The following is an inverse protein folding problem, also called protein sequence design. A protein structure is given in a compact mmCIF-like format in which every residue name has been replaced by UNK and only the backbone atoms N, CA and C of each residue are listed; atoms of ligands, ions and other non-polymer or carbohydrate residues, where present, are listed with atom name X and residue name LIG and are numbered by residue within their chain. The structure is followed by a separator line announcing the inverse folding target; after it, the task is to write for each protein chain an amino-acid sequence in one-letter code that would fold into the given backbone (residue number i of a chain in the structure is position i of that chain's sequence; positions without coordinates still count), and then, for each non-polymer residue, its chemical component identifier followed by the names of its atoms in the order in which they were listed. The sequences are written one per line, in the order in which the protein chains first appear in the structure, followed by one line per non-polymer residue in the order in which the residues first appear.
data_IF_325254956108
#
_entry.id   IF_325254956108
#
_cell.length_a   1.000
_cell.length_b   1.000
_cell.length_c   1.000
_cell.angle_alpha   90.00
_cell.angle_beta   90.00
_cell.angle_gamma   90.00
#
_symmetry.space_group_name_H-M   'P 1'
#
loop_
_entity.id
_entity.type
_entity.pdbx_description
1 polymer ?
#
# COMPACT_ATOMS: atom_id res chain seq x y z
N UNK A 1 11.17 59.07 30.40
CA UNK A 1 12.56 59.77 29.57
C UNK A 1 13.02 58.33 28.43
N UNK A 2 13.58 59.13 27.56
CA UNK A 2 14.16 58.34 26.57
C UNK A 2 14.06 57.40 25.47
N UNK A 3 13.57 57.81 24.59
CA UNK A 3 13.49 56.81 23.34
C UNK A 3 15.03 57.17 22.92
N UNK A 4 15.57 56.51 21.35
CA UNK A 4 15.19 55.45 20.83
C UNK A 4 16.11 54.63 20.04
N UNK A 5 16.32 53.45 19.56
CA UNK A 5 16.39 53.27 17.81
C UNK A 5 17.92 52.54 18.09
N UNK A 6 17.65 51.66 16.31
CA UNK A 6 18.80 51.44 15.51
C UNK A 6 18.60 50.31 15.06
N UNK A 7 18.07 50.08 13.74
CA UNK A 7 18.23 49.54 12.63
C UNK A 7 19.94 49.35 11.49
N UNK A 8 19.83 48.27 11.26
CA UNK A 8 20.93 47.81 9.99
C UNK A 8 21.39 46.80 9.98
N UNK A 9 20.80 46.18 9.10
CA UNK A 9 21.26 45.83 7.73
C UNK A 9 22.84 45.19 7.23
N UNK A 10 22.70 44.23 6.18
CA UNK A 10 23.67 44.09 5.13
C UNK A 10 24.62 43.89 5.66
N UNK A 11 26.08 42.65 4.64
CA UNK A 11 25.84 42.45 3.18
C UNK A 11 26.84 40.43 3.12
N UNK A 12 26.24 40.20 2.17
CA UNK A 12 27.41 39.13 1.34
C UNK A 12 28.28 39.64 0.90
N UNK A 13 29.25 38.01 0.72
CA UNK A 13 30.19 38.15 0.01
C UNK A 13 31.23 36.79 0.30
N UNK A 14 31.67 35.68 -0.37
CA UNK A 14 31.76 35.81 -1.48
C UNK A 14 33.44 35.42 -1.97
N UNK A 15 33.95 33.95 -2.21
CA UNK A 15 35.24 33.67 -2.21
C UNK A 15 35.63 32.85 -3.16
N UNK A 16 36.06 33.07 -3.83
CA UNK A 16 36.96 32.46 -5.63
C UNK A 16 38.22 32.76 -5.75
N UNK A 17 39.68 31.93 -5.41
CA UNK A 17 40.30 31.79 -6.76
C UNK A 17 40.81 30.42 -6.77
N UNK A 18 40.41 29.84 -8.02
CA UNK A 18 41.84 29.74 -8.76
C UNK A 18 43.40 28.98 -8.68
N UNK A 19 43.34 27.94 -9.42
CA UNK A 19 44.58 27.35 -9.52
C UNK A 19 46.03 28.01 -10.08
N UNK A 20 47.02 27.58 -9.81
CA UNK A 20 47.97 27.35 -10.11
C UNK A 20 49.00 25.78 -10.43
N UNK A 21 49.68 26.34 -10.79
CA UNK A 21 50.44 24.90 -11.71
C UNK A 21 51.69 23.92 -11.19
N UNK A 22 51.84 23.41 -10.82
CA UNK A 22 53.16 22.19 -11.44
C UNK A 22 54.82 22.61 -10.65
N UNK A 23 55.40 21.55 -9.91
CA UNK A 23 56.64 21.56 -9.73
C UNK A 23 57.16 20.49 -8.86
N UNK A 24 57.80 19.62 -9.67
CA UNK A 24 58.36 18.49 -9.32
C UNK A 24 59.60 18.01 -9.07
N UNK A 25 60.88 17.19 -8.48
CA UNK A 25 60.67 16.06 -7.73
C UNK A 25 61.41 16.21 -6.48
N UNK A 26 60.40 15.11 -5.39
CA UNK A 26 61.89 14.52 -3.86
C UNK A 26 60.96 13.28 -3.53
N UNK A 27 61.40 12.64 -3.87
CA UNK A 27 61.26 10.78 -3.61
C UNK A 27 62.12 10.88 -2.02
N UNK A 28 61.24 11.18 -0.81
CA UNK A 28 61.40 10.72 0.50
C UNK A 28 61.05 9.36 0.86
N UNK A 29 61.30 8.57 1.44
CA UNK A 29 61.00 7.56 2.13
C UNK A 29 61.16 7.90 3.47
N UNK A 30 59.83 8.54 4.42
CA UNK A 30 59.75 8.46 5.59
C UNK A 30 58.82 7.68 6.36
N UNK A 31 59.42 6.47 6.94
CA UNK A 31 58.67 5.53 7.01
C UNK A 31 58.24 5.88 8.96
N UNK A 32 57.19 6.44 8.63
CA UNK A 32 56.48 6.93 10.35
C UNK A 32 55.73 5.79 10.90
N UNK A 33 56.54 4.54 11.45
CA UNK A 33 55.35 4.32 12.71
C UNK A 33 54.05 4.82 13.34
N UNK A 34 53.21 5.28 12.96
CA UNK A 34 52.06 5.89 13.47
C UNK A 34 51.29 4.87 14.25
N UNK A 35 51.63 4.87 15.79
CA UNK A 35 50.86 4.03 16.80
C UNK A 35 49.43 4.52 15.91
N UNK A 36 48.86 3.50 15.70
CA UNK A 36 47.61 3.37 16.07
C UNK A 36 47.35 3.55 17.58
N UNK A 37 47.01 4.23 18.71
CA UNK A 37 46.01 4.54 19.89
C UNK A 37 44.87 4.10 19.12
N UNK A 38 44.41 2.78 19.14
CA UNK A 38 42.44 2.60 19.18
C UNK A 38 41.98 3.68 19.81
N UNK A 39 41.38 4.31 18.75
CA UNK A 39 40.79 5.59 19.16
C UNK A 39 39.43 4.76 20.26
N UNK A 40 38.99 5.09 21.21
CA UNK A 40 37.64 4.72 22.00
C UNK A 40 36.49 5.21 20.89
N UNK A 41 36.12 4.53 20.04
CA UNK A 41 34.96 4.56 19.64
C UNK A 41 33.76 4.55 20.00
N UNK A 42 33.32 5.78 20.47
CA UNK A 42 31.92 5.57 21.44
C UNK A 42 31.09 4.83 20.43
N UNK A 43 30.80 3.62 20.89
CA UNK A 43 29.52 2.62 20.54
C UNK A 43 28.73 3.51 20.73
N UNK A 44 27.99 4.84 20.86
CA UNK A 44 26.87 5.28 21.20
C UNK A 44 25.74 4.66 20.10
N UNK A 45 24.82 3.71 20.81
CA UNK A 45 23.87 3.06 20.45
C UNK A 45 23.35 4.11 19.47
N UNK A 46 23.00 4.28 18.60
CA UNK A 46 21.67 5.57 17.65
C UNK A 46 20.34 5.57 18.65
N UNK A 47 20.31 6.57 19.00
CA UNK A 47 19.38 6.48 19.75
C UNK A 47 18.53 6.29 19.10
N UNK A 48 17.23 5.49 19.20
CA UNK A 48 16.68 5.05 18.41
C UNK A 48 15.17 5.58 18.19
N UNK A 49 14.74 6.50 17.21
CA UNK A 49 13.64 7.56 17.27
C UNK A 49 12.40 7.13 18.13
N UNK A 50 11.74 8.16 19.19
CA UNK A 50 10.85 8.08 20.23
C UNK A 50 9.50 8.76 19.42
N UNK A 51 8.77 7.46 19.20
CA UNK A 51 7.29 7.52 18.33
C UNK A 51 6.77 8.52 19.66
N UNK A 52 5.37 9.48 19.43
CA UNK A 52 4.95 9.90 20.41
C UNK A 52 3.25 10.19 19.49
N UNK A 53 2.71 9.69 19.98
CA UNK A 53 1.37 9.61 20.03
C UNK A 53 0.84 11.33 19.87
N UNK A 54 0.27 11.51 18.61
CA UNK A 54 -0.48 13.04 18.45
C UNK A 54 -1.82 13.51 18.05
N UNK A 55 -2.37 11.66 18.05
CA UNK A 55 -3.77 12.05 17.62
C UNK A 55 -5.03 13.05 18.07
N UNK A 56 -4.74 13.06 19.26
CA UNK A 56 -5.48 14.31 20.01
C UNK A 56 -5.25 15.64 20.36
N UNK A 57 -3.88 15.56 19.87
CA UNK A 57 -3.42 16.75 19.46
C UNK A 57 -3.89 17.12 18.00
N UNK A 58 -3.33 16.11 16.99
CA UNK A 58 -3.69 16.43 15.31
C UNK A 58 -5.43 16.71 15.52
N UNK A 59 -5.85 16.64 16.18
CA UNK A 59 -7.90 16.29 16.10
C UNK A 59 -8.40 15.52 15.89
N UNK A 60 -7.39 14.39 15.58
CA UNK A 60 -7.87 12.92 14.73
C UNK A 60 -9.04 12.51 15.86
N UNK A 61 -10.41 12.02 15.74
CA UNK A 61 -11.16 11.70 16.51
C UNK A 61 -11.76 9.65 16.21
N UNK A 62 -11.21 9.00 14.90
CA UNK A 62 -11.38 8.15 14.29
C UNK A 62 -10.62 7.19 14.82
N UNK A 63 -11.79 6.36 15.17
CA UNK A 63 -11.63 4.86 15.71
C UNK A 63 -12.26 3.50 14.97
N UNK A 64 -10.97 3.15 14.41
CA UNK A 64 -11.36 1.72 14.45
C UNK A 64 -12.31 0.63 14.62
N UNK A 65 -13.07 0.42 13.97
CA UNK A 65 -14.18 -1.02 14.23
C UNK A 65 -14.00 -2.00 13.18
N UNK A 66 -13.88 -3.62 13.76
CA UNK A 66 -14.07 -4.68 12.73
C UNK A 66 -15.99 -4.88 12.82
N UNK A 67 -16.68 -4.01 13.06
CA UNK A 67 -17.93 -4.11 13.19
C UNK A 67 -18.43 -5.20 14.65
N UNK A 68 -17.41 -5.67 15.46
CA UNK A 68 -17.91 -6.17 16.56
C UNK A 68 -16.67 -5.94 17.62
N UNK A 69 -16.93 -6.33 18.84
CA UNK A 69 -15.90 -6.33 20.45
C UNK A 69 -14.86 -6.63 20.15
N UNK A 70 -14.50 -7.80 19.67
CA UNK A 70 -13.51 -9.21 19.31
C UNK A 70 -13.45 -10.13 18.42
N UNK A 71 -12.51 -10.17 17.65
CA UNK A 71 -12.07 -11.36 16.81
C UNK A 71 -12.73 -12.46 17.12
N UNK A 72 -13.77 -12.84 16.26
CA UNK A 72 -14.69 -14.18 16.03
C UNK A 72 -14.46 -15.06 14.55
N UNK A 73 -14.29 -14.25 13.39
CA UNK A 73 -14.02 -15.10 12.26
C UNK A 73 -13.09 -13.69 11.54
N UNK A 74 -12.51 -14.50 10.14
CA UNK A 74 -11.68 -14.53 9.47
C UNK A 74 -11.46 -12.72 8.65
N UNK A 75 -12.73 -12.32 8.42
CA UNK A 75 -13.65 -11.53 7.99
C UNK A 75 -13.50 -10.15 8.92
N UNK A 76 -12.99 -10.37 10.27
CA UNK A 76 -13.11 -9.35 11.08
C UNK A 76 -11.92 -9.33 11.44
N UNK A 77 -11.14 -10.25 10.92
CA UNK A 77 -9.28 -10.26 10.77
C UNK A 77 -8.21 -9.39 9.86
N UNK A 78 -8.91 -9.32 8.77
CA UNK A 78 -8.18 -8.82 7.95
C UNK A 78 -8.10 -7.32 7.58
N UNK A 79 -8.57 -6.49 8.90
CA UNK A 79 -8.95 -5.05 9.14
C UNK A 79 -9.26 -3.91 7.87
N UNK A 80 -8.48 -3.18 8.19
CA UNK A 80 -9.15 -1.78 7.21
C UNK A 80 -7.69 -0.86 6.58
N UNK A 81 -7.82 -0.32 5.45
CA UNK A 81 -6.57 0.47 5.11
C UNK A 81 -7.37 2.30 5.24
N UNK A 82 -5.81 2.97 4.63
CA UNK A 82 -6.23 4.55 4.71
C UNK A 82 -5.48 5.10 3.54
N UNK A 83 -5.62 6.00 3.07
CA UNK A 83 -5.15 6.93 1.86
C UNK A 83 -4.96 7.97 2.11
N UNK A 84 -3.56 8.79 1.74
CA UNK A 84 -3.41 10.25 1.93
C UNK A 84 -3.32 10.93 0.21
N UNK A 85 -4.03 11.55 0.44
CA UNK A 85 -4.01 12.20 -0.96
C UNK A 85 -4.94 13.99 -1.01
N UNK A 86 -4.60 15.15 -1.94
CA UNK A 86 -5.13 15.99 -1.57
C UNK A 86 -6.15 16.44 -2.40
N UNK A 87 -7.42 15.89 -1.19
CA UNK A 87 -8.97 15.88 -2.12
C UNK A 87 -9.47 17.59 -2.44
N UNK A 88 -8.75 18.64 -2.04
CA UNK A 88 -9.14 19.98 -2.43
C UNK A 88 -8.20 21.14 -3.17
N UNK A 89 -7.32 20.36 -3.40
CA UNK A 89 -6.10 20.97 -4.71
C UNK A 89 -5.53 21.82 -3.86
N UNK A 90 -5.25 21.71 -2.47
CA UNK A 90 -4.51 22.92 -1.80
C UNK A 90 -3.07 22.50 -1.73
N UNK A 91 -2.60 21.24 -2.17
CA UNK A 91 -1.38 21.12 -1.91
C UNK A 91 -0.70 20.35 -0.53
N UNK A 92 -1.69 19.93 0.28
CA UNK A 92 -1.63 19.58 1.42
C UNK A 92 -2.48 17.59 1.12
N UNK A 93 -1.98 16.56 1.62
CA UNK A 93 -2.27 15.17 1.79
C UNK A 93 -2.88 15.52 3.41
N UNK A 94 -4.43 15.17 3.07
CA UNK A 94 -5.45 14.89 3.88
C UNK A 94 -5.40 13.33 4.09
N UNK A 95 -6.55 12.88 4.92
CA UNK A 95 -6.40 11.74 5.34
C UNK A 95 -7.73 10.75 5.36
N UNK A 96 -7.88 10.12 4.78
CA UNK A 96 -9.28 9.29 4.56
C UNK A 96 -9.00 7.42 4.84
N UNK A 97 -9.39 7.37 6.34
CA UNK A 97 -10.12 6.36 7.11
C UNK A 97 -10.63 5.50 6.69
N UNK A 98 -10.52 3.81 6.16
CA UNK A 98 -11.66 2.55 5.81
C UNK A 98 -12.20 2.44 7.31
N UNK A 99 -13.79 1.90 7.23
CA UNK A 99 -14.15 0.99 8.68
C UNK A 99 -14.74 0.07 8.43
N UNK A 100 -14.44 -0.65 9.36
CA UNK A 100 -15.53 -1.76 9.39
C UNK A 100 -16.88 -1.48 9.84
N UNK A 101 -17.96 -1.85 9.66
CA UNK A 101 -18.88 -1.66 10.02
C UNK A 101 -19.72 -3.18 10.04
N UNK A 102 -20.67 -3.06 11.33
CA UNK A 102 -21.91 -4.33 12.09
C UNK A 102 -22.70 -4.91 10.63
N UNK A 103 -21.91 -5.82 10.31
CA UNK A 103 -22.91 -6.75 9.26
C UNK A 103 -23.16 -8.12 10.18
N UNK A 104 -24.63 -8.18 9.78
CA UNK A 104 -25.41 -9.39 10.27
C UNK A 104 -24.82 -11.19 9.90
N UNK A 105 -24.93 -10.88 9.41
CA UNK A 105 -24.05 -12.70 8.20
C UNK A 105 -22.12 -12.47 8.28
N UNK A 106 -21.23 -11.23 9.16
CA UNK A 106 -20.05 -11.76 9.60
C UNK A 106 -20.42 -11.30 10.76
N UNK A 107 -20.27 -10.43 11.59
CA UNK A 107 -20.38 -10.34 13.11
C UNK A 107 -21.38 -10.46 14.02
N UNK A 108 -20.61 -11.39 15.03
CA UNK A 108 -21.28 -11.93 16.46
C UNK A 108 -22.50 -11.15 16.99
N UNK A 109 -23.61 -11.14 17.23
CA UNK A 109 -24.60 -10.36 17.38
C UNK A 109 -24.44 -9.31 18.70
N UNK A 110 -23.70 -9.55 19.69
CA UNK A 110 -22.72 -8.56 20.60
C UNK A 110 -22.29 -6.95 20.13
N UNK A 111 -22.01 -7.38 19.05
CA UNK A 111 -21.67 -6.10 17.98
C UNK A 111 -23.11 -4.80 17.12
N UNK A 112 -23.65 -5.82 17.56
CA UNK A 112 -25.31 -5.32 17.16
C UNK A 112 -25.08 -3.61 17.91
N UNK A 113 -24.80 -3.19 18.95
CA UNK A 113 -24.85 -2.15 19.31
C UNK A 113 -24.24 -1.04 18.80
N UNK A 114 -22.94 -1.42 18.00
CA UNK A 114 -22.43 -0.49 17.03
C UNK A 114 -22.67 -0.53 15.80
N UNK A 115 -24.16 -1.05 15.75
CA UNK A 115 -24.60 -0.89 14.03
C UNK A 115 -25.13 0.69 13.34
N UNK A 116 -24.75 1.55 14.61
CA UNK A 116 -25.30 2.91 13.84
C UNK A 116 -24.32 3.73 14.33
N UNK A 117 -23.47 4.84 13.20
CA UNK A 117 -22.29 5.53 12.88
C UNK A 117 -20.91 4.89 12.86
N UNK A 118 -20.52 3.67 13.05
CA UNK A 118 -19.74 3.16 12.06
C UNK A 118 -19.54 3.74 10.44
N UNK A 119 -18.33 4.42 10.29
CA UNK A 119 -18.37 4.48 9.00
C UNK A 119 -16.94 5.04 8.63
N UNK A 120 -16.65 5.32 7.32
CA UNK A 120 -15.54 5.82 6.94
C UNK A 120 -15.19 7.37 7.49
N UNK A 121 -14.12 8.12 7.33
CA UNK A 121 -13.61 9.29 7.86
C UNK A 121 -12.87 9.95 6.99
N UNK A 122 -13.33 11.25 6.22
CA UNK A 122 -11.84 12.04 5.42
C UNK A 122 -11.67 13.34 6.22
N UNK A 123 -9.98 13.38 6.47
CA UNK A 123 -9.85 14.84 7.90
C UNK A 123 -9.06 15.12 6.27
N UNK A 124 -9.86 16.75 6.51
CA UNK A 124 -9.01 17.56 6.06
C UNK A 124 -7.65 17.96 6.74
N UNK A 125 -6.15 18.54 5.96
CA UNK A 125 -5.34 18.88 6.60
C UNK A 125 -5.36 20.51 6.54
N UNK A 126 -5.17 21.06 8.40
CA UNK A 126 -5.25 22.19 8.31
C UNK A 126 -3.51 23.02 7.64
N UNK A 127 -2.60 22.28 8.13
CA UNK A 127 -1.77 23.49 7.28
C UNK A 127 -0.78 23.12 8.75
N UNK A 128 -0.85 23.29 9.65
CA UNK A 128 -0.69 23.54 11.36
C UNK A 128 -0.53 22.32 12.35
N UNK A 129 -0.32 21.12 11.09
CA UNK A 129 -0.55 19.91 12.46
C UNK A 129 -1.75 19.51 12.48
N UNK A 130 -3.05 20.50 12.49
CA UNK A 130 -4.13 20.01 12.72
C UNK A 130 -4.96 19.27 11.91
N UNK A 131 -5.82 18.71 12.09
CA UNK A 131 -7.14 18.05 10.81
C UNK A 131 -8.75 18.17 11.54
N UNK A 132 -9.28 18.42 10.25
CA UNK A 132 -10.64 18.35 10.76
C UNK A 132 -11.53 17.63 9.50
N UNK A 133 -12.47 16.90 10.87
CA UNK A 133 -13.18 15.58 10.22
C UNK A 133 -14.30 16.31 8.84
N UNK A 134 -14.33 15.96 7.81
CA UNK A 134 -15.15 17.04 6.43
C UNK A 134 -15.97 15.86 5.87
N UNK A 135 -15.88 14.12 6.60
CA UNK A 135 -16.71 13.40 5.95
C UNK A 135 -18.49 13.87 5.54
N UNK A 136 -18.47 14.17 6.19
CA UNK A 136 -20.11 14.79 6.38
C UNK A 136 -20.37 16.23 4.75
N UNK A 137 -19.40 16.76 4.94
CA UNK A 137 -19.12 17.52 4.09
C UNK A 137 -18.97 17.14 2.56
N UNK A 138 -17.86 16.12 2.64
CA UNK A 138 -17.61 15.61 1.28
C UNK A 138 -18.29 14.88 0.80
N UNK A 139 -19.37 13.79 1.68
CA UNK A 139 -19.81 13.13 1.13
C UNK A 139 -19.32 11.75 1.11
N UNK A 140 -18.34 11.42 1.92
CA UNK A 140 -17.48 10.24 1.42
C UNK A 140 -17.58 8.95 2.86
N UNK A 141 -18.74 9.42 3.40
CA UNK A 141 -19.11 8.59 4.61
C UNK A 141 -19.81 7.47 4.21
N UNK A 142 -19.08 6.20 3.73
CA UNK A 142 -19.69 4.83 3.38
C UNK A 142 -19.62 3.97 4.94
N UNK A 143 -20.76 3.57 4.95
CA UNK A 143 -21.10 2.75 5.76
C UNK A 143 -21.31 1.30 5.83
N UNK A 144 -20.36 1.08 4.71
CA UNK A 144 -19.50 -0.44 4.56
C UNK A 144 -19.43 -0.95 5.34
N UNK A 145 -18.48 -2.52 4.83
CA UNK A 145 -17.36 -3.35 5.89
C UNK A 145 -16.02 -2.79 4.99
N UNK A 146 -15.54 -2.22 4.90
CA UNK A 146 -14.45 -1.84 4.14
C UNK A 146 -13.19 -2.62 4.65
N UNK A 147 -12.68 -2.20 3.85
CA UNK A 147 -11.23 -3.58 3.53
C UNK A 147 -9.85 -2.37 3.61
N UNK A 148 -9.99 -1.67 2.32
CA UNK A 148 -8.73 -0.70 1.45
C UNK A 148 -9.51 0.35 0.90
N UNK A 149 -8.56 1.77 0.72
CA UNK A 149 -9.10 2.89 -0.25
C UNK A 149 -7.78 3.03 -0.94
N UNK A 150 -8.29 3.65 -2.17
CA UNK A 150 -6.90 3.94 -3.15
C UNK A 150 -7.47 5.68 -4.06
N UNK A 151 -6.65 6.33 -4.26
CA UNK A 151 -7.14 7.91 -4.53
C UNK A 151 -6.34 7.72 -5.69
N UNK A 152 -7.09 8.59 -7.26
CA UNK A 152 -6.37 8.24 -8.41
C UNK A 152 -7.29 9.05 -8.98
N UNK A 153 -6.89 10.18 -10.23
CA UNK A 153 -7.77 10.33 -10.64
C UNK A 153 -8.03 9.48 -11.87
N UNK A 154 -9.55 9.00 -12.48
CA UNK A 154 -9.74 8.00 -13.32
C UNK A 154 -10.11 8.47 -14.42
N UNK A 155 -11.11 9.98 -14.61
CA UNK A 155 -11.70 10.17 -15.61
C UNK A 155 -10.63 11.17 -16.14
N UNK A 156 -9.64 11.43 -15.65
CA UNK A 156 -8.72 12.74 -16.39
C UNK A 156 -9.07 13.94 -16.47
N UNK A 157 -9.75 14.12 -15.09
CA UNK A 157 -10.48 15.66 -15.01
C UNK A 157 -9.51 16.84 -14.20
N UNK A 158 -8.54 16.06 -13.44
CA UNK A 158 -7.57 16.83 -12.95
C UNK A 158 -8.11 16.87 -11.00
N UNK A 159 -9.15 16.12 -10.44
CA UNK A 159 -9.32 16.19 -9.36
C UNK A 159 -8.89 14.28 -8.61
N UNK A 160 -8.08 14.36 -8.16
CA UNK A 160 -8.45 13.24 -7.43
C UNK A 160 -9.64 12.41 -7.00
N UNK A 161 -10.03 11.26 -7.43
CA UNK A 161 -11.12 10.38 -6.91
C UNK A 161 -10.66 9.44 -6.07
N UNK A 162 -11.65 8.61 -5.70
CA UNK A 162 -11.46 7.62 -4.13
C UNK A 162 -12.46 6.34 -4.53
N UNK A 163 -11.46 5.36 -4.80
CA UNK A 163 -12.44 3.93 -4.48
C UNK A 163 -12.24 3.58 -2.96
N UNK A 164 -13.17 2.38 -2.47
CA UNK A 164 -13.43 2.03 -1.77
C UNK A 164 -13.49 0.51 -1.77
N UNK A 165 -12.93 -0.51 -1.58
CA UNK A 165 -13.23 -2.18 -1.61
C UNK A 165 -14.02 -2.55 -0.36
N UNK A 166 -14.63 -3.33 0.05
CA UNK A 166 -15.67 -3.80 0.91
C UNK A 166 -15.69 -5.22 1.07
N UNK A 167 -15.96 -5.89 2.22
CA UNK A 167 -16.91 -6.80 1.73
C UNK A 167 -18.24 -6.72 1.48
N UNK A 168 -18.56 -7.27 0.05
CA UNK A 168 -19.45 -7.09 -0.89
C UNK A 168 -18.99 -6.03 -1.80
N UNK A 169 -20.27 -5.04 -2.21
CA UNK A 169 -20.13 -3.96 -2.82
C UNK A 169 -19.22 -2.89 -2.49
N UNK A 170 -18.34 -2.60 -3.28
CA UNK A 170 -17.36 -1.41 -3.63
C UNK A 170 -17.86 -0.26 -4.01
N UNK A 171 -16.94 0.64 -3.54
CA UNK A 171 -17.83 2.48 -3.65
C UNK A 171 -16.88 2.90 -4.48
N UNK A 172 -17.38 3.53 -5.33
CA UNK A 172 -16.29 5.04 -6.11
C UNK A 172 -16.72 6.26 -6.11
N UNK A 173 -16.01 6.66 -5.68
CA UNK A 173 -16.55 8.81 -5.64
C UNK A 173 -15.65 8.92 -5.94
N UNK A 174 -16.29 9.93 -7.52
CA UNK A 174 -15.98 10.82 -8.00
C UNK A 174 -16.06 12.06 -7.26
N UNK A 175 -14.42 12.98 -7.56
CA UNK A 175 -14.70 13.80 -7.23
C UNK A 175 -15.58 15.01 -7.75
N UNK A 176 -15.62 16.10 -7.23
CA UNK A 176 -16.75 17.06 -7.99
C UNK A 176 -15.58 18.68 -8.03
N UNK A 177 -14.62 18.57 -7.20
CA UNK A 177 -13.66 19.71 -8.09
C UNK A 177 -13.85 20.80 -6.47
N UNK A 178 -14.95 20.84 -5.85
CA UNK A 178 -14.99 21.73 -4.62
C UNK A 178 -15.21 21.58 -3.49
N UNK A 179 -14.83 20.26 -3.11
CA UNK A 179 -14.15 19.55 -2.06
C UNK A 179 -15.45 18.58 -1.34
N UNK A 180 -16.30 18.20 -2.86
CA UNK A 180 -17.31 16.78 -2.42
C UNK A 180 -17.32 15.93 -3.37
N UNK A 181 -17.84 14.96 -3.05
CA UNK A 181 -17.91 13.42 -3.88
C UNK A 181 -19.34 13.23 -4.29
N UNK A 182 -19.62 12.48 -5.91
CA UNK A 182 -20.32 11.66 -6.28
C UNK A 182 -20.22 10.74 -6.11
N UNK A 183 -21.08 9.63 -5.01
CA UNK A 183 -20.94 8.42 -5.92
C UNK A 183 -21.48 8.11 -7.00
N UNK A 184 -20.40 7.15 -7.50
CA UNK A 184 -20.83 6.87 -9.42
C UNK A 184 -20.76 5.21 -9.75
N UNK A 185 -20.75 4.59 -8.28
CA UNK A 185 -20.49 3.08 -7.98
C UNK A 185 -21.39 2.15 -8.98
N UNK A 186 -22.91 3.05 -8.76
CA UNK A 186 -23.70 1.93 -9.89
C UNK A 186 -23.69 2.52 -11.60
N UNK A 187 -23.15 3.64 -11.71
CA UNK A 187 -22.43 4.10 -13.35
C UNK A 187 -21.59 3.71 -13.74
N UNK A 188 -20.65 3.65 -13.24
CA UNK A 188 -19.36 3.41 -13.25
C UNK A 188 -19.04 1.74 -13.85
N UNK A 189 -19.96 0.94 -12.94
CA UNK A 189 -20.02 -1.09 -12.99
C UNK A 189 -19.02 -1.36 -11.95
N UNK A 190 -18.24 -0.99 -11.58
CA UNK A 190 -17.78 -1.77 -10.51
C UNK A 190 -18.07 -2.32 -9.03
N UNK A 191 -18.86 -1.92 -8.98
CA UNK A 191 -19.46 -2.35 -7.51
C UNK A 191 -19.43 -3.62 -7.05
N UNK A 192 -19.08 -4.35 -8.08
CA UNK A 192 -18.46 -6.16 -7.08
C UNK A 192 -19.88 -6.74 -6.29
N UNK A 193 -19.68 -8.03 -5.98
CA UNK A 193 -20.42 -8.23 -4.82
C UNK A 193 -19.79 -9.77 -3.94
N UNK A 194 -18.17 -9.70 -4.09
CA UNK A 194 -17.17 -10.36 -3.53
C UNK A 194 -16.62 -9.89 -2.57
N UNK A 195 -15.59 -10.44 -1.89
CA UNK A 195 -15.20 -9.75 -0.15
C UNK A 195 -13.35 -9.78 -1.64
N UNK A 196 -13.83 -7.83 -2.15
CA UNK A 196 -12.40 -7.24 -2.28
C UNK A 196 -11.59 -6.89 -0.83
N UNK A 197 -10.29 -6.92 -0.97
CA UNK A 197 -9.18 -6.43 -0.33
C UNK A 197 -8.53 -5.54 -0.53
N UNK A 198 -7.50 -5.86 -1.77
CA UNK A 198 -6.63 -4.79 -2.19
C UNK A 198 -7.30 -4.30 -3.43
N UNK A 199 -6.76 -3.19 -3.81
CA UNK A 199 -7.00 -2.68 -5.03
C UNK A 199 -5.57 -2.20 -6.06
N UNK A 200 -5.68 -1.82 -6.94
CA UNK A 200 -4.53 -0.81 -7.76
C UNK A 200 -5.38 0.09 -9.36
N UNK A 201 -4.80 1.09 -9.00
CA UNK A 201 -5.10 1.75 -10.79
C UNK A 201 -3.88 1.63 -11.80
N UNK A 202 -3.90 1.57 -12.97
CA UNK A 202 -3.05 1.25 -13.90
C UNK A 202 -3.80 1.55 -15.43
N UNK A 203 -2.36 1.80 -16.38
CA UNK A 203 -3.55 2.16 -17.41
C UNK A 203 -2.66 0.47 -18.34
N UNK A 204 -2.92 -0.16 -18.50
CA UNK A 204 -2.66 -1.89 -18.72
C UNK A 204 -2.45 -1.90 -20.11
N UNK A 205 -3.08 -0.96 -21.00
CA UNK A 205 -3.45 -1.02 -22.19
C UNK A 205 -3.04 0.20 -23.16
N UNK A 206 -2.70 1.48 -22.16
CA UNK A 206 -2.06 2.51 -23.16
C UNK A 206 -2.42 3.36 -23.54
N UNK A 207 -3.72 3.23 -23.11
CA UNK A 207 -5.00 4.16 -23.83
C UNK A 207 -4.89 5.81 -23.00
N UNK A 208 -4.40 5.58 -22.09
CA UNK A 208 -4.27 7.34 -21.24
C UNK A 208 -5.84 7.29 -19.99
N UNK A 209 -6.29 5.88 -20.15
CA UNK A 209 -7.44 6.24 -19.06
C UNK A 209 -6.50 5.09 -17.73
N UNK A 210 -6.76 5.21 -16.88
CA UNK A 210 -6.46 4.50 -15.51
C UNK A 210 -7.58 3.47 -15.38
N UNK A 211 -7.35 2.09 -15.63
CA UNK A 211 -8.13 0.80 -15.54
C UNK A 211 -7.88 0.59 -13.82
N UNK A 212 -8.76 -0.33 -13.50
CA UNK A 212 -8.27 -1.07 -11.92
C UNK A 212 -8.67 -2.66 -11.90
N UNK A 213 -8.04 -2.90 -11.25
CA UNK A 213 -7.58 -3.81 -11.06
C UNK A 213 -7.78 -4.10 -9.30
N UNK A 214 -8.80 -5.07 -8.95
CA UNK A 214 -9.01 -5.50 -7.91
C UNK A 214 -8.99 -7.30 -7.20
N UNK A 215 -8.24 -7.07 -6.11
CA UNK A 215 -7.87 -8.67 -5.40
C UNK A 215 -9.15 -8.63 -4.47
N UNK A 216 -9.43 -10.37 -4.92
CA UNK A 216 -10.55 -10.68 -4.28
C UNK A 216 -9.83 -11.94 -3.46
N UNK A 217 -10.62 -11.94 -1.93
CA UNK A 217 -10.18 -13.05 -1.02
C UNK A 217 -11.03 -14.22 -1.07
N UNK A 218 -11.61 -14.49 -0.29
CA UNK A 218 -12.13 -15.69 0.04
C UNK A 218 -13.76 -16.07 -0.16
N UNK A 219 -14.15 -17.21 -0.61
CA UNK A 219 -16.05 -17.67 -0.13
C UNK A 219 -16.39 -17.83 1.16
N UNK A 220 -16.79 -16.85 2.09
CA UNK A 220 -16.55 -17.04 3.62
C UNK A 220 -18.13 -17.57 3.75
N UNK A 221 -18.08 -18.95 4.06
CA UNK A 221 -19.31 -19.17 4.99
C UNK A 221 -19.41 -18.97 6.71
N UNK A 222 -20.05 -18.55 7.33
CA UNK A 222 -20.85 -17.88 8.48
C UNK A 222 -20.61 -19.06 9.64
N UNK A 223 -21.41 -20.41 8.86
CA UNK A 223 -21.40 -21.67 9.39
C UNK A 223 -20.50 -22.83 9.22
N UNK A 224 -19.52 -22.37 8.50
CA UNK A 224 -17.94 -22.88 8.31
C UNK A 224 -17.68 -23.50 10.07
N UNK A 225 -17.56 -24.32 10.36
CA UNK A 225 -16.83 -24.68 12.05
C UNK A 225 -16.03 -25.84 11.72
N UNK A 226 -14.02 -25.46 12.54
CA UNK A 226 -13.34 -26.58 12.26
C UNK A 226 -13.70 -27.67 12.85
N UNK A 227 -13.30 -28.92 12.17
CA UNK A 227 -13.35 -30.16 13.03
C UNK A 227 -12.65 -30.26 14.04
N UNK A 228 -11.75 -29.75 14.60
CA UNK A 228 -10.92 -29.93 15.72
C UNK A 228 -11.37 -28.12 16.12
N UNK A 229 -11.88 -27.78 17.47
CA UNK A 229 -11.73 -26.79 17.92
C UNK A 229 -10.19 -26.45 18.19
N UNK A 230 -9.73 -25.51 17.29
CA UNK A 230 -8.36 -24.77 17.87
C UNK A 230 -8.86 -23.05 18.62
N UNK A 231 -7.95 -22.66 19.12
CA UNK A 231 -8.37 -21.44 20.25
C UNK A 231 -8.62 -19.99 19.60
N UNK A 232 -8.88 -20.09 18.10
CA UNK A 232 -9.10 -19.04 17.11
C UNK A 232 -10.74 -20.10 15.89
N UNK A 233 -10.63 -18.76 15.44
CA UNK A 233 -11.73 -19.27 14.13
C UNK A 233 -10.77 -19.57 12.76
N UNK A 234 -11.91 -20.63 12.22
CA UNK A 234 -10.87 -21.05 10.95
C UNK A 234 -10.35 -20.33 9.67
N UNK A 235 -9.14 -20.51 9.41
CA UNK A 235 -8.15 -19.72 8.47
C UNK A 235 -8.66 -19.50 7.19
N UNK A 236 -7.99 -19.51 6.29
CA UNK A 236 -7.63 -18.98 4.82
C UNK A 236 -8.26 -20.62 4.36
N UNK A 237 -7.35 -21.50 4.47
CA UNK A 237 -7.18 -22.76 4.23
C UNK A 237 -8.85 -23.82 4.44
N UNK A 238 -9.45 -23.04 4.84
CA UNK A 238 -11.10 -23.68 5.44
C UNK A 238 -11.85 -22.94 4.32
N UNK A 239 -11.77 -22.15 3.57
CA UNK A 239 -12.29 -21.72 2.65
C UNK A 239 -12.36 -21.65 1.19
N UNK A 240 -13.13 -21.41 -0.11
CA UNK A 240 -12.92 -21.50 -1.25
C UNK A 240 -11.55 -20.05 -1.23
N UNK A 241 -11.12 -20.16 -2.17
CA UNK A 241 -10.72 -18.14 -3.10
C UNK A 241 -11.89 -17.97 -3.80
N UNK A 242 -11.02 -16.68 -4.52
CA UNK A 242 -12.24 -15.84 -5.12
C UNK A 242 -11.41 -15.51 -6.33
N UNK A 243 -11.89 -15.24 -7.33
CA UNK A 243 -11.28 -14.40 -8.47
C UNK A 243 -11.12 -13.30 -8.72
N UNK A 244 -10.02 -12.90 -8.96
CA UNK A 244 -9.89 -11.15 -8.45
C UNK A 244 -10.24 -10.53 -10.15
N UNK A 245 -10.54 -9.53 -9.96
CA UNK A 245 -11.63 -8.84 -11.20
C UNK A 245 -10.47 -7.41 -11.92
N UNK A 246 -10.33 -7.32 -12.66
CA UNK A 246 -10.23 -6.38 -14.01
C UNK A 246 -10.89 -5.62 -14.53
N UNK A 247 -11.08 -4.45 -14.53
CA UNK A 247 -12.14 -2.87 -15.04
C UNK A 247 -11.02 -2.28 -15.62
N UNK A 248 -11.46 -2.71 -17.32
CA UNK A 248 -10.89 -1.82 -18.15
C UNK A 248 -11.93 -0.52 -17.86
N UNK A 249 -11.27 0.84 -18.80
CA UNK A 249 -11.87 2.41 -18.26
C UNK A 249 -12.24 2.50 -19.80
N UNK A 250 -13.33 2.70 -20.24
CA UNK A 250 -13.72 3.40 -21.49
C UNK A 250 -13.43 4.59 -21.91
N UNK A 251 -13.41 5.89 -20.71
CA UNK A 251 -13.34 7.33 -21.49
C UNK A 251 -14.45 7.84 -21.16
N UNK A 252 -15.25 7.16 -20.58
CA UNK A 252 -16.82 7.93 -20.23
C UNK A 252 -17.19 8.27 -19.11
N UNK A 253 -16.08 7.87 -17.93
CA UNK A 253 -16.47 7.42 -17.13
C UNK A 253 -17.61 6.48 -16.74
N UNK A 254 -17.75 4.73 -17.50
CA UNK A 254 -17.56 3.42 -17.02
C UNK A 254 -16.33 2.82 -17.33
N UNK A 255 -16.68 1.39 -17.11
CA UNK A 255 -15.92 0.37 -17.32
C UNK A 255 -16.28 -0.78 -17.82
N UNK A 256 -14.82 -1.54 -17.96
CA UNK A 256 -15.70 -2.72 -18.69
C UNK A 256 -14.97 -4.08 -17.74
N UNK A 257 -15.74 -5.47 -17.22
CA UNK A 257 -15.09 -6.24 -16.48
C UNK A 257 -14.14 -6.90 -17.88
N UNK A 258 -13.21 -6.91 -18.16
CA UNK A 258 -11.94 -7.67 -18.75
C UNK A 258 -11.43 -9.03 -17.99
N UNK A 259 -11.56 -9.43 -16.60
CA UNK A 259 -10.38 -10.52 -16.44
C UNK A 259 -10.45 -11.43 -17.40
N UNK A 260 -11.50 -12.04 -17.68
CA UNK A 260 -11.44 -13.40 -18.48
C UNK A 260 -10.96 -13.20 -19.75
N UNK A 261 -10.90 -12.19 -20.45
CA UNK A 261 -10.35 -11.62 -22.01
C UNK A 261 -8.83 -11.51 -21.55
N UNK A 262 -8.78 -10.63 -20.65
CA UNK A 262 -7.27 -10.34 -20.45
C UNK A 262 -6.44 -11.66 -19.85
N UNK A 263 -7.16 -12.97 -19.45
CA UNK A 263 -6.30 -14.23 -19.00
C UNK A 263 -6.16 -13.97 -17.62
N UNK A 264 -6.37 -13.56 -16.91
CA UNK A 264 -6.20 -13.36 -15.61
C UNK A 264 -7.46 -14.10 -14.65
N UNK A 265 -8.56 -14.42 -15.33
CA UNK A 265 -9.32 -15.23 -14.29
C UNK A 265 -9.00 -16.66 -13.35
N UNK A 266 -9.00 -16.38 -12.47
CA UNK A 266 -8.70 -17.82 -11.11
C UNK A 266 -9.42 -18.06 -10.48
N UNK A 267 -10.52 -19.22 -10.23
CA UNK A 267 -11.29 -18.57 -8.99
C UNK A 267 -10.56 -19.51 -8.14
N UNK A 268 -9.86 -19.46 -7.56
CA UNK A 268 -8.62 -20.26 -6.50
C UNK A 268 -8.13 -18.89 -5.88
N UNK A 269 -7.70 -17.91 -6.59
CA UNK A 269 -6.93 -16.88 -6.08
C UNK A 269 -7.58 -16.98 -4.44
N UNK A 270 -6.36 -15.87 -4.11
CA UNK A 270 -6.56 -15.43 -2.38
C UNK A 270 -6.09 -14.07 -1.96
N UNK A 271 -6.63 -13.31 -2.95
CA UNK A 271 -5.76 -11.83 -3.37
C UNK A 271 -5.80 -11.18 -1.98
N UNK A 272 -4.79 -10.83 -1.17
CA UNK A 272 -4.86 -9.84 -0.38
C UNK A 272 -4.04 -7.96 -0.20
N UNK A 273 -3.25 -8.53 -1.27
CA UNK A 273 -2.81 -7.31 -1.44
C UNK A 273 -2.10 -7.08 -3.44
N UNK A 274 -2.20 -5.96 -3.43
CA UNK A 274 -2.07 -5.86 -5.56
C UNK A 274 -0.46 -4.86 -5.22
N UNK A 275 0.57 -4.83 -6.31
CA UNK A 275 0.58 -4.21 -6.65
C UNK A 275 1.06 -4.03 -8.65
N UNK A 276 1.04 -2.59 -8.98
CA UNK A 276 1.74 -2.57 -10.40
C UNK A 276 2.54 -1.78 -10.66
N UNK A 277 3.64 -2.35 -11.27
CA UNK A 277 4.67 -1.76 -11.77
C UNK A 277 5.11 -1.87 -13.47
N UNK A 278 5.80 -2.09 -14.32
CA UNK A 278 6.64 -2.28 -14.78
C UNK A 278 7.76 -2.96 -14.76
N UNK A 279 7.78 -3.99 -14.67
CA UNK A 279 8.96 -4.98 -13.56
C UNK A 279 10.10 -5.15 -14.80
N UNK A 280 10.05 -5.36 -15.79
CA UNK A 280 10.91 -5.54 -16.98
C UNK A 280 11.25 -4.87 -17.95
N UNK A 281 11.36 -3.72 -18.26
CA UNK A 281 11.39 -2.40 -18.82
C UNK A 281 11.13 -2.32 -20.32
N UNK A 282 9.71 -3.26 -20.39
CA UNK A 282 9.29 -3.33 -21.90
C UNK A 282 8.36 -2.20 -21.77
N UNK A 283 7.87 -1.69 -21.17
CA UNK A 283 7.20 -0.43 -21.07
C UNK A 283 5.29 -0.72 -21.20
N UNK A 284 5.09 -1.97 -21.06
CA UNK A 284 3.69 -2.17 -20.39
C UNK A 284 3.48 -2.47 -19.13
N UNK A 285 2.33 -2.43 -18.30
CA UNK A 285 2.51 -2.14 -16.95
C UNK A 285 2.08 -3.47 -16.38
N UNK A 286 3.21 -4.07 -15.52
CA UNK A 286 2.47 -5.33 -15.06
C UNK A 286 1.86 -5.37 -13.19
N UNK A 287 1.32 -6.25 -13.42
CA UNK A 287 0.44 -6.69 -11.44
C UNK A 287 0.99 -7.88 -10.89
N UNK A 288 1.49 -7.66 -9.84
CA UNK A 288 1.15 -8.54 -8.40
C UNK A 288 0.48 -9.03 -7.67
N UNK A 289 0.34 -10.07 -7.55
CA UNK A 289 -0.57 -10.26 -6.39
C UNK A 289 -0.04 -11.04 -5.48
N UNK A 290 -0.35 -10.68 -4.50
CA UNK A 290 0.05 -11.01 -2.67
C UNK A 290 -1.42 -12.04 -2.46
N UNK A 291 -0.91 -13.46 -2.60
CA UNK A 291 -2.04 -14.15 -2.09
C UNK A 291 -1.52 -15.13 -0.60
N UNK A 292 -2.80 -15.40 0.03
CA UNK A 292 -2.57 -15.47 1.44
C UNK A 292 -2.46 -17.75 1.80
N UNK A 293 -1.28 -17.76 2.11
CA UNK A 293 -1.21 -19.20 1.91
C UNK A 293 -1.54 -20.35 0.51
N UNK A 294 -0.70 -19.51 -0.02
CA UNK A 294 -0.66 -20.47 -1.52
C UNK A 294 0.44 -19.51 -2.23
N UNK A 295 -0.01 -19.78 -3.52
CA UNK A 295 1.64 -19.44 -4.40
C UNK A 295 1.00 -17.72 -4.71
N UNK A 296 2.04 -16.54 -4.63
CA UNK A 296 2.03 -15.51 -4.87
C UNK A 296 1.86 -15.37 -7.02
N UNK A 297 1.14 -14.42 -7.31
CA UNK A 297 1.12 -14.07 -9.11
C UNK A 297 1.98 -13.24 -9.49
N UNK A 298 2.64 -13.10 -10.42
CA UNK A 298 2.86 -11.94 -11.06
C UNK A 298 2.72 -12.29 -12.43
N UNK A 299 1.73 -11.18 -12.77
CA UNK A 299 1.30 -11.48 -14.23
C UNK A 299 1.75 -10.55 -14.83
N UNK A 300 2.35 -10.82 -16.15
CA UNK A 300 3.26 -10.23 -16.93
C UNK A 300 2.17 -9.48 -18.27
N UNK A 301 2.47 -8.14 -18.16
CA UNK A 301 1.52 -7.67 -19.32
C UNK A 301 2.03 -8.36 -20.78
N UNK A 302 1.12 -8.96 -21.62
CA UNK A 302 2.03 -9.21 -23.10
C UNK A 302 1.81 -7.98 -24.12
N UNK A 303 1.45 -7.21 -23.85
CA UNK A 303 1.66 -5.84 -24.71
C UNK A 303 0.51 -5.97 -25.65
N UNK A 304 -0.72 -6.51 -25.47
CA UNK A 304 -2.08 -7.06 -26.08
C UNK A 304 -3.13 -6.85 -25.77
N UNK A 305 -3.53 -6.46 -24.56
CA UNK A 305 -4.35 -6.48 -23.45
C UNK A 305 -4.62 -7.83 -22.91
N UNK A 306 -3.89 -8.88 -22.62
CA UNK A 306 -3.90 -10.08 -21.83
C UNK A 306 -2.40 -9.84 -21.59
N UNK A 307 -2.42 -10.97 -20.13
CA UNK A 307 -1.32 -10.92 -19.01
C UNK A 307 -0.66 -13.11 -18.86
N UNK A 308 0.03 -12.92 -18.42
CA UNK A 308 0.52 -14.35 -18.22
C UNK A 308 1.22 -14.59 -16.91
N UNK A 309 0.73 -15.32 -16.08
CA UNK A 309 1.31 -15.68 -14.58
C UNK A 309 2.82 -16.12 -15.24
N UNK A 310 3.98 -15.24 -14.91
CA UNK A 310 5.38 -15.77 -14.77
C UNK A 310 5.98 -16.08 -13.29
N UNK A 311 5.06 -15.47 -12.36
CA UNK A 311 5.84 -15.82 -10.61
C UNK A 311 6.47 -17.21 -10.29
N UNK A 312 6.34 -18.18 -10.89
CA UNK A 312 7.11 -19.90 -11.03
C UNK A 312 7.84 -19.72 -11.65
N UNK A 313 8.69 -18.66 -12.33
CA UNK A 313 9.56 -18.98 -13.29
C UNK A 313 10.29 -17.62 -12.85
N UNK A 314 9.60 -16.53 -12.50
CA UNK A 314 10.70 -15.78 -11.92
C UNK A 314 11.15 -15.48 -10.61
N UNK A 315 10.24 -17.17 -10.13
CA UNK A 315 11.06 -16.96 -8.34
C UNK A 315 10.28 -16.05 -7.83
N UNK A 316 9.25 -15.32 -7.71
CA UNK A 316 8.69 -14.86 -6.66
C UNK A 316 7.25 -15.24 -6.08
N UNK A 317 7.06 -16.67 -7.01
CA UNK A 317 5.58 -17.16 -6.77
C UNK A 317 5.80 -17.65 -4.77
N UNK A 318 7.05 -17.98 -4.43
CA UNK A 318 6.89 -18.66 -3.01
C UNK A 318 8.01 -17.89 -2.08
N UNK A 319 8.06 -18.43 -0.98
CA UNK A 319 8.87 -17.57 -0.05
C UNK A 319 10.38 -18.92 -0.16
N UNK A 320 11.31 -18.04 0.73
CA UNK A 320 12.76 -18.71 0.21
C UNK A 320 13.02 -20.03 0.60
N UNK A 321 12.30 -20.74 1.36
CA UNK A 321 12.47 -22.20 1.58
C UNK A 321 11.51 -23.29 0.15
N UNK A 322 10.51 -22.35 -0.78
CA UNK A 322 9.69 -22.84 -1.37
C UNK A 322 8.35 -23.26 -1.24
N UNK A 323 8.26 -21.90 -0.02
CA UNK A 323 6.70 -22.41 0.69
C UNK A 323 5.48 -21.23 0.20
N UNK A 324 4.36 -21.72 0.74
CA UNK A 324 3.31 -20.90 0.10
C UNK A 324 2.72 -19.78 1.57
N UNK A 325 3.71 -18.04 1.37
CA UNK A 325 3.37 -17.81 2.40
C UNK A 325 2.21 -17.20 2.68
N UNK A 326 1.93 -16.32 3.93
CA UNK A 326 0.21 -15.53 3.98
C UNK A 326 1.14 -14.39 3.70
N UNK A 327 0.94 -13.96 2.74
CA UNK A 327 1.59 -12.58 1.73
C UNK A 327 0.47 -11.64 1.73
N UNK A 328 0.59 -10.34 2.00
CA UNK A 328 -0.08 -9.51 2.29
C UNK A 328 -0.11 -7.98 1.23
N UNK A 329 0.67 -7.19 1.60
CA UNK A 329 0.67 -5.94 0.66
C UNK A 329 1.78 -5.54 0.13
N UNK A 330 2.18 -6.15 -0.72
CA UNK A 330 3.18 -5.78 -1.69
C UNK A 330 3.48 -4.95 -2.08
N UNK A 331 5.12 -4.40 -2.69
CA UNK A 331 5.30 -3.16 -3.10
C UNK A 331 6.67 -3.07 -3.73
N UNK A 332 6.70 -2.45 -4.80
CA UNK A 332 7.64 -2.02 -6.17
C UNK A 332 8.77 -0.99 -5.91
N UNK A 333 10.43 -1.82 -5.70
CA UNK A 333 11.08 -0.17 -5.86
C UNK A 333 12.22 -0.60 -6.07
N UNK A 334 13.43 0.31 -6.28
CA UNK A 334 14.74 0.15 -6.56
C UNK A 334 15.71 0.12 -5.30
N UNK A 335 15.74 -1.05 -4.27
CA UNK A 335 16.35 -0.72 -3.10
C UNK A 335 17.93 -0.58 -2.85
N UNK A 336 18.43 -1.31 -3.92
CA UNK A 336 19.94 -1.50 -4.05
C UNK A 336 20.50 0.08 -4.83
N UNK A 337 19.51 0.69 -5.88
CA UNK A 337 20.00 1.60 -6.15
C UNK A 337 20.52 1.26 -8.33
N UNK A 338 20.22 0.38 -8.74
CA UNK A 338 21.07 -0.45 -9.82
C UNK A 338 20.19 0.02 -10.85
N UNK A 339 19.08 0.74 -10.73
CA UNK A 339 17.92 0.99 -11.60
C UNK A 339 16.73 0.06 -11.97
N UNK A 340 16.84 -1.28 -11.14
CA UNK A 340 15.89 -2.09 -11.46
C UNK A 340 14.89 -1.97 -10.67
N UNK A 341 13.66 -3.16 -11.05
CA UNK A 341 12.85 -2.50 -10.29
C UNK A 341 12.44 -3.87 -9.33
N UNK A 342 12.94 -3.89 -7.54
CA UNK A 342 12.80 -5.00 -6.76
C UNK A 342 11.18 -5.00 -6.17
N UNK A 343 11.33 -6.42 -5.66
CA UNK A 343 9.76 -6.23 -4.73
C UNK A 343 9.55 -6.79 -3.52
N UNK A 344 9.14 -5.98 -2.56
CA UNK A 344 9.11 -6.64 -1.43
C UNK A 344 7.65 -7.56 -1.51
N UNK A 345 7.61 -8.50 -0.69
CA UNK A 345 6.53 -9.08 -0.02
C UNK A 345 6.20 -9.44 1.77
N UNK A 346 5.74 -8.38 2.41
CA UNK A 346 5.75 -8.65 3.97
C UNK A 346 4.46 -9.80 3.71
N UNK A 347 4.77 -10.86 4.91
CA UNK A 347 3.92 -11.78 5.31
C UNK A 347 3.90 -12.70 6.52
N UNK A 348 3.16 -13.56 6.95
CA UNK A 348 3.22 -13.80 8.29
C UNK A 348 4.01 -13.94 9.32
N UNK A 349 5.32 -14.69 8.52
CA UNK A 349 6.57 -15.10 8.67
C UNK A 349 7.65 -13.55 8.54
N UNK A 350 8.67 -13.65 7.99
CA UNK A 350 9.75 -12.98 7.85
C UNK A 350 9.58 -11.85 6.51
N UNK A 351 9.03 -11.92 5.88
CA UNK A 351 8.51 -11.33 4.55
C UNK A 351 9.81 -11.72 3.26
N UNK A 352 9.61 -11.59 2.08
CA UNK A 352 10.27 -11.72 1.00
C UNK A 352 10.85 -10.70 0.33
N UNK A 353 12.27 -10.51 0.41
CA UNK A 353 12.98 -9.11 -0.78
C UNK A 353 13.21 -9.65 -1.36
N UNK A 354 12.53 -9.41 -2.78
CA UNK A 354 13.40 -9.86 -4.26
C UNK A 354 13.96 -9.02 -5.16
N UNK A 355 15.20 -8.88 -5.42
CA UNK A 355 15.78 -8.19 -5.88
C UNK A 355 15.71 -8.66 -7.47
N UNK A 356 15.42 -7.69 -7.97
CA UNK A 356 15.40 -7.72 -9.68
C UNK A 356 17.06 -8.11 -10.41
N UNK A 357 17.24 -8.85 -11.27
CA UNK A 357 18.80 -9.31 -11.96
C UNK A 357 18.58 -8.87 -12.99
N UNK A 358 18.02 -8.25 -13.84
CA UNK A 358 17.80 -7.58 -15.49
C UNK A 358 17.88 -9.27 -16.32
N UNK A 359 17.77 -10.44 -15.44
CA UNK A 359 17.60 -11.39 -16.75
C UNK A 359 16.31 -12.33 -16.51
N UNK A 360 15.39 -11.48 -16.17
CA UNK A 360 13.91 -12.10 -16.23
C UNK A 360 13.24 -13.30 -14.64
N UNK A 361 14.54 -12.84 -13.84
CA UNK A 361 14.05 -13.58 -12.43
C UNK A 361 14.93 -12.72 -11.46
N UNK A 362 14.26 -12.70 -9.90
CA UNK A 362 14.51 -12.28 -9.32
C UNK A 362 15.01 -13.23 -8.24
N UNK A 363 16.45 -12.39 -7.04
CA UNK A 363 17.30 -13.01 -6.41
C UNK A 363 16.04 -13.26 -5.08
N UNK A 364 16.08 -14.10 -3.87
CA UNK A 364 15.74 -13.69 -2.79
C UNK A 364 16.62 -13.30 -1.72
N UNK A 365 16.75 -11.98 -0.98
CA UNK A 365 17.86 -11.42 -0.41
C UNK A 365 17.28 -11.22 1.22
N UNK A 366 16.08 -11.41 1.58
CA UNK A 366 15.88 -11.37 3.18
C UNK A 366 16.83 -11.69 4.19
N UNK A 367 17.23 -12.59 3.77
CA UNK A 367 18.42 -13.34 4.90
C UNK A 367 19.64 -12.80 4.42
N UNK A 368 20.02 -12.62 3.32
CA UNK A 368 21.41 -11.51 3.31
C UNK A 368 21.17 -10.45 3.33
N UNK A 369 20.06 -9.63 3.58
CA UNK A 369 20.04 -8.19 3.98
C UNK A 369 19.54 -8.25 5.61
N UNK A 370 19.34 -9.04 6.04
CA UNK A 370 18.99 -9.33 7.70
C UNK A 370 17.63 -9.11 7.60
N UNK A 371 17.20 -8.54 6.76
CA UNK A 371 15.85 -8.39 6.54
C UNK A 371 14.54 -9.22 7.24
N UNK A 372 15.02 -10.64 6.95
CA UNK A 372 14.28 -11.98 8.01
C UNK A 372 14.72 -12.31 9.07
N UNK A 373 15.97 -11.41 9.42
CA UNK A 373 16.40 -11.78 11.20
C UNK A 373 15.59 -10.63 12.25
N UNK A 374 15.27 -9.12 11.45
CA UNK A 374 14.64 -8.33 12.07
C UNK A 374 13.13 -8.34 11.90
N UNK A 375 12.42 -8.93 11.62
CA UNK A 375 11.03 -9.53 10.63
C UNK A 375 10.51 -10.79 12.16
N UNK A 376 11.39 -11.66 12.02
CA UNK A 376 10.87 -12.87 12.35
C UNK A 376 10.53 -13.02 13.89
N UNK A 377 10.98 -12.12 14.17
CA UNK A 377 10.04 -11.74 15.71
C UNK A 377 8.83 -11.72 15.77
N UNK A 378 8.56 -11.05 14.64
CA UNK A 378 7.16 -9.96 14.76
C UNK A 378 6.42 -10.67 13.37
N UNK A 379 5.18 -10.76 13.21
CA UNK A 379 4.45 -10.53 11.50
C UNK A 379 4.87 -9.72 10.97
N UNK A 380 5.72 -9.62 9.62
CA UNK A 380 5.91 -8.68 8.82
C UNK A 380 4.71 -8.11 8.00
N UNK A 381 4.55 -6.79 8.49
CA UNK A 381 3.79 -6.17 8.08
C UNK A 381 4.53 -4.77 7.11
#
# INVERSE_FOLDING_TARGET
MDRPGGLLRQQARGWTMRRTTAGSVALGLLLVLGLVLPGEGRSGQAELPVLRDITEEAGITFVHSIGDQALSNIVESTGAGVAFFDYDGDGRLDIYLVNGSYRKEVNHPRGRRMASGLRNALYRNNGDGTFSDVTAKAGVGDDGYGMACLAADYDNDGDADLFVTNYGPNVLYRNNGDGTFSDVTAKAGVAGDLWSVGCTFLDYDRDGFLDLFVANYLDFDPKYRSFYAGDAFPGPLSYPGQPDALYRNRGDGTFEETTRAAGLFNPRGRGMGVAASDFDDDGDTDIFVANDAMENYLYRNNGNGTFSNVAPLTGTGFGQNGEATSAMGPEFGDFDRDGLIDLLVPDMGYGCLYRNTGRGFFEEMSAKTGLAAAAGQYTSW
#
